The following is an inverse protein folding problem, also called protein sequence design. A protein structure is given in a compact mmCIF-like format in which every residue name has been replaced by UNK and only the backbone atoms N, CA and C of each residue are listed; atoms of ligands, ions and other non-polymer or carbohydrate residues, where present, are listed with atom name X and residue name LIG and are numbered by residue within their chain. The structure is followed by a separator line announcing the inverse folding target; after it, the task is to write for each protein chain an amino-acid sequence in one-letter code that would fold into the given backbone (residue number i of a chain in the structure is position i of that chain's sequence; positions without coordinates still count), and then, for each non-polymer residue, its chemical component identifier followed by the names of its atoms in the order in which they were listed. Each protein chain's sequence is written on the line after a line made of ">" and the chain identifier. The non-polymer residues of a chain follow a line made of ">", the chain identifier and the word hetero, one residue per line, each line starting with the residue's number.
data_IF_062227850789
#
_entry.id   IF_062227850789
#
_cell.length_a   1.000
_cell.length_b   1.000
_cell.length_c   1.000
_cell.angle_alpha   90.00
_cell.angle_beta   90.00
_cell.angle_gamma   90.00
#
_symmetry.space_group_name_H-M   'P 1'
#
loop_
_entity.id
_entity.type
_entity.pdbx_description
1 polymer ?
2 non-polymer ?
3 water ?
#
# COMPACT_ATOMS: atom_id res chain seq x y z
N UNK A 10 20.87 -9.74 -1.93
CA UNK A 10 20.57 -10.68 -3.00
C UNK A 10 19.99 -9.99 -4.23
N UNK A 11 18.68 -9.77 -4.21
CA UNK A 11 17.88 -10.12 -3.05
C UNK A 11 16.66 -10.95 -3.37
N UNK A 12 16.80 -12.26 -3.22
CA UNK A 12 15.70 -13.18 -3.40
C UNK A 12 14.74 -12.95 -2.26
N UNK A 13 14.20 -11.75 -2.17
CA UNK A 13 13.29 -11.46 -1.09
C UNK A 13 12.32 -12.61 -1.01
N UNK A 14 11.96 -13.12 -2.17
CA UNK A 14 10.96 -14.16 -2.22
C UNK A 14 10.15 -14.12 -0.95
N UNK A 15 9.57 -12.97 -0.65
CA UNK A 15 8.62 -12.94 0.42
C UNK A 15 7.70 -14.13 0.15
N UNK A 16 7.35 -14.88 1.20
CA UNK A 16 6.38 -15.96 1.02
C UNK A 16 5.12 -15.42 0.37
N UNK A 17 4.47 -16.27 -0.41
CA UNK A 17 3.28 -15.95 -1.17
C UNK A 17 2.19 -15.31 -0.31
N UNK A 18 2.15 -15.64 0.97
CA UNK A 18 1.11 -15.10 1.86
C UNK A 18 1.28 -13.57 1.98
N UNK A 19 2.50 -13.16 2.29
CA UNK A 19 2.89 -11.79 2.46
C UNK A 19 2.88 -10.96 1.16
N UNK A 20 3.10 -11.61 0.02
CA UNK A 20 2.92 -10.98 -1.27
C UNK A 20 1.51 -10.55 -1.50
N UNK A 21 0.58 -11.40 -1.08
CA UNK A 21 -0.79 -11.01 -1.10
C UNK A 21 -1.11 -9.88 -0.07
N UNK A 22 -0.48 -9.87 1.09
CA UNK A 22 -0.81 -8.79 2.04
C UNK A 22 -0.41 -7.43 1.41
N UNK A 23 0.71 -7.43 0.67
CA UNK A 23 1.28 -6.23 0.05
C UNK A 23 0.38 -5.76 -1.05
N UNK A 24 0.07 -6.71 -1.90
CA UNK A 24 -0.93 -6.48 -2.93
C UNK A 24 -2.24 -5.90 -2.45
N UNK A 25 -2.81 -6.43 -1.39
CA UNK A 25 -4.04 -5.82 -0.86
C UNK A 25 -3.78 -4.37 -0.34
N UNK A 26 -2.56 -4.11 0.15
CA UNK A 26 -2.19 -2.74 0.61
C UNK A 26 -2.19 -1.76 -0.55
N UNK A 27 -1.99 -2.29 -1.76
CA UNK A 27 -1.92 -1.48 -2.94
C UNK A 27 -3.16 -1.30 -3.78
N UNK A 28 -4.29 -1.80 -3.33
CA UNK A 28 -5.58 -1.54 -3.99
C UNK A 28 -5.94 -0.04 -4.03
N UNK A 29 -6.73 0.31 -5.02
CA UNK A 29 -7.25 1.65 -5.18
C UNK A 29 -8.06 1.90 -3.94
N UNK A 30 -8.23 3.15 -3.52
CA UNK A 30 -8.81 3.46 -2.17
C UNK A 30 -9.79 4.56 -2.36
N UNK A 31 -10.89 4.27 -3.08
CA UNK A 31 -11.92 5.34 -3.36
C UNK A 31 -12.64 5.88 -2.11
N UNK A 32 -12.76 5.05 -1.09
CA UNK A 32 -13.34 5.49 0.14
C UNK A 32 -12.36 6.33 0.95
N UNK A 33 -11.10 6.39 0.54
CA UNK A 33 -10.10 7.22 1.24
C UNK A 33 -9.92 6.79 2.71
N UNK A 34 -9.94 5.49 2.98
CA UNK A 34 -9.59 5.01 4.33
C UNK A 34 -8.09 5.00 4.48
N UNK A 35 -7.62 5.29 5.69
CA UNK A 35 -6.22 5.40 5.90
C UNK A 35 -5.65 3.97 5.86
N UNK A 36 -4.36 3.87 5.55
CA UNK A 36 -3.71 2.56 5.68
C UNK A 36 -4.02 1.89 7.03
N UNK A 37 -3.99 2.70 8.09
CA UNK A 37 -4.07 2.17 9.45
C UNK A 37 -5.46 1.65 9.69
N UNK A 38 -6.41 2.41 9.23
CA UNK A 38 -7.82 1.99 9.32
C UNK A 38 -8.13 0.70 8.62
N UNK A 39 -7.61 0.53 7.43
CA UNK A 39 -7.96 -0.67 6.72
C UNK A 39 -7.49 -1.88 7.47
N UNK A 40 -6.51 -1.68 8.34
CA UNK A 40 -5.92 -2.77 9.13
C UNK A 40 -6.84 -3.21 10.32
N UNK A 41 -7.85 -2.40 10.61
CA UNK A 41 -8.77 -2.60 11.74
C UNK A 41 -10.05 -3.29 11.33
N UNK A 42 -10.25 -3.57 10.04
CA UNK A 42 -11.48 -4.22 9.54
C UNK A 42 -11.44 -5.69 9.84
N UNK A 43 -10.22 -6.21 9.83
CA UNK A 43 -9.98 -7.60 10.02
C UNK A 43 -8.66 -7.70 10.76
N UNK A 44 -8.54 -8.73 11.59
CA UNK A 44 -7.39 -8.89 12.46
C UNK A 44 -6.39 -9.75 11.75
N UNK A 45 -5.29 -9.11 11.34
CA UNK A 45 -4.25 -9.74 10.54
C UNK A 45 -3.10 -10.17 11.41
N UNK A 46 -2.34 -11.14 10.93
CA UNK A 46 -1.04 -11.45 11.52
C UNK A 46 -0.09 -10.26 11.51
N UNK A 47 0.85 -10.30 12.44
CA UNK A 47 1.79 -9.22 12.64
C UNK A 47 2.63 -8.98 11.42
N UNK A 48 2.95 -10.06 10.70
CA UNK A 48 3.85 -9.97 9.54
C UNK A 48 3.06 -9.43 8.35
N UNK A 49 1.82 -9.91 8.22
CA UNK A 49 0.94 -9.52 7.14
C UNK A 49 0.62 -8.03 7.28
N UNK A 50 0.28 -7.62 8.48
CA UNK A 50 -0.06 -6.26 8.79
C UNK A 50 1.09 -5.33 8.48
N UNK A 51 2.30 -5.67 8.93
CA UNK A 51 3.51 -4.86 8.67
C UNK A 51 3.65 -4.67 7.16
N UNK A 52 3.60 -5.79 6.42
CA UNK A 52 3.71 -5.78 4.97
C UNK A 52 2.56 -4.96 4.33
N UNK A 53 1.33 -5.15 4.79
CA UNK A 53 0.19 -4.39 4.28
C UNK A 53 0.45 -2.87 4.43
N UNK A 54 0.83 -2.46 5.64
CA UNK A 54 1.15 -1.06 5.92
C UNK A 54 2.24 -0.54 5.04
N UNK A 55 3.33 -1.28 4.92
CA UNK A 55 4.43 -0.74 4.15
C UNK A 55 4.01 -0.55 2.69
N UNK A 56 3.34 -1.55 2.10
CA UNK A 56 2.89 -1.36 0.73
C UNK A 56 1.85 -0.26 0.58
N UNK A 57 0.89 -0.21 1.50
CA UNK A 57 -0.17 0.74 1.44
C UNK A 57 0.42 2.17 1.59
N UNK A 58 1.36 2.34 2.52
CA UNK A 58 2.06 3.64 2.66
C UNK A 58 2.80 4.05 1.40
N UNK A 59 3.42 3.07 0.73
CA UNK A 59 4.19 3.34 -0.43
C UNK A 59 3.31 3.87 -1.55
N UNK A 60 2.22 3.17 -1.79
CA UNK A 60 1.44 3.48 -2.95
C UNK A 60 0.64 4.75 -2.67
N UNK A 61 0.20 4.92 -1.43
CA UNK A 61 -0.54 6.12 -1.04
C UNK A 61 0.27 7.36 -1.36
N UNK A 62 1.53 7.35 -0.94
CA UNK A 62 2.42 8.49 -1.17
C UNK A 62 2.81 8.56 -2.61
N UNK A 63 2.96 7.43 -3.28
CA UNK A 63 3.26 7.51 -4.72
C UNK A 63 2.11 8.14 -5.51
N UNK A 64 0.88 7.73 -5.27
CA UNK A 64 -0.25 8.36 -5.96
C UNK A 64 -0.41 9.86 -5.60
N UNK A 65 -0.09 10.23 -4.35
CA UNK A 65 -0.16 11.67 -3.97
C UNK A 65 0.86 12.46 -4.76
N UNK A 66 2.09 11.95 -4.88
CA UNK A 66 3.11 12.58 -5.66
C UNK A 66 2.74 12.67 -7.12
N UNK A 67 2.12 11.62 -7.65
CA UNK A 67 1.73 11.59 -9.00
C UNK A 67 0.62 12.63 -9.20
N UNK A 68 -0.28 12.75 -8.24
CA UNK A 68 -1.39 13.71 -8.36
C UNK A 68 -0.81 15.16 -8.27
N UNK A 69 0.12 15.40 -7.34
CA UNK A 69 0.82 16.71 -7.29
C UNK A 69 1.41 17.09 -8.62
N UNK A 70 2.15 16.14 -9.20
CA UNK A 70 2.82 16.32 -10.46
C UNK A 70 1.85 16.60 -11.59
N UNK A 71 0.77 15.88 -11.63
CA UNK A 71 -0.21 16.07 -12.70
C UNK A 71 -0.83 17.50 -12.63
N UNK A 72 -1.19 17.94 -11.42
CA UNK A 72 -1.76 19.27 -11.23
C UNK A 72 -0.86 20.38 -11.64
N UNK A 73 0.44 20.13 -11.60
CA UNK A 73 1.43 21.11 -11.99
C UNK A 73 1.88 20.91 -13.42
N UNK A 74 1.29 19.93 -14.13
CA UNK A 74 1.67 19.66 -15.51
C UNK A 74 3.13 19.28 -15.67
N UNK A 75 3.67 18.59 -14.66
CA UNK A 75 5.03 18.10 -14.64
C UNK A 75 4.96 16.61 -14.98
N UNK A 76 3.76 16.19 -15.37
CA UNK A 76 3.39 14.82 -15.72
C UNK A 76 1.92 14.98 -16.11
N UNK A 77 1.19 13.88 -16.29
CA UNK A 77 -0.27 13.87 -16.61
C UNK A 77 -1.02 15.24 -16.64
X LIG B 1 -3.85 6.76 10.17
X LIG B 1 -5.15 6.97 10.96
X LIG B 1 -6.01 5.83 11.00
X LIG B 1 -4.81 7.19 12.43
X LIG B 1 -5.95 8.12 10.34
X LIG B 1 -7.46 8.13 10.70
X LIG B 1 -8.12 9.11 9.89
X LIG B 1 -8.28 6.88 10.42
#
# INVERSE_FOLDING_TARGET
>A
SVQLTEKRMDKVGKYPKELRKCCEDGMRENPMRFSCQRRTRFISLGEACKKVFLDCCNYITELRRQHARASHLGLAR
>B hetero
1 MPD C1 C2 O2 CM C3 C4 O4 C5
#
